data_IF_426764551885
#
_entry.id   IF_426764551885
#
_cell.length_a   1.000
_cell.length_b   1.000
_cell.length_c   1.000
_cell.angle_alpha   90.00
_cell.angle_beta   90.00
_cell.angle_gamma   90.00
#
_symmetry.space_group_name_H-M   'P 1'
#
loop_
_entity.id
_entity.type
_entity.pdbx_description
1 polymer ?
#
# COMPACT_ATOMS: atom_id res chain seq x y z
N UNK A 1 -4.60 -3.45 20.14
CA UNK A 1 -5.06 -4.20 19.71
C UNK A 1 -4.49 -4.75 17.88
N UNK A 2 -5.06 -6.16 17.81
CA UNK A 2 -4.72 -6.34 16.30
C UNK A 2 -5.87 -5.97 15.39
N UNK A 3 -5.05 -4.99 15.00
CA UNK A 3 -5.67 -4.49 13.53
C UNK A 3 -6.65 -5.75 12.52
N UNK A 4 -7.42 -5.20 11.54
CA UNK A 4 -7.81 -6.00 11.21
C UNK A 4 -6.89 -6.47 9.60
N UNK A 5 -7.25 -7.72 9.35
CA UNK A 5 -6.61 -7.80 8.44
C UNK A 5 -6.83 -7.38 7.19
N UNK A 6 -5.27 -6.49 6.26
CA UNK A 6 -5.86 -5.53 5.13
C UNK A 6 -6.40 -6.51 3.80
N UNK A 7 -7.33 -5.52 3.08
CA UNK A 7 -7.30 -6.00 1.39
C UNK A 7 -6.48 -6.36 0.97
N UNK A 8 -6.80 -7.76 0.35
CA UNK A 8 -5.54 -8.40 -0.69
C UNK A 8 -5.60 -6.85 -1.88
N UNK A 9 -4.55 -6.71 -2.83
CA UNK A 9 -4.46 -5.66 -3.61
C UNK A 9 -5.67 -6.66 -4.70
N UNK A 10 -6.38 -6.09 -5.71
CA UNK A 10 -7.19 -6.39 -6.54
C UNK A 10 -7.20 -6.08 -8.16
N UNK A 11 -7.20 -6.56 -8.69
CA UNK A 11 -7.08 -5.84 -10.44
C UNK A 11 -8.61 -6.72 -11.04
N UNK A 12 -9.57 -5.94 -11.58
CA UNK A 12 -10.50 -6.05 -12.43
C UNK A 12 -10.13 -5.90 -14.02
N UNK A 13 -10.38 -6.99 -14.62
CA UNK A 13 -10.24 -7.21 -16.34
C UNK A 13 -11.26 -5.92 -16.52
N UNK A 14 -10.80 -4.73 -17.69
CA UNK A 14 -11.41 -3.99 -18.15
C UNK A 14 -12.29 -4.90 -19.40
N UNK A 15 -12.06 -5.78 -19.94
CA UNK A 15 -12.91 -6.53 -21.05
C UNK A 15 -13.91 -7.10 -20.68
N UNK A 16 -14.13 -8.15 -19.76
CA UNK A 16 -14.94 -9.10 -19.23
C UNK A 16 -14.96 -8.64 -17.74
N UNK A 17 -14.55 -7.93 -16.91
CA UNK A 17 -14.97 -7.24 -15.61
C UNK A 17 -14.64 -8.37 -14.17
N UNK A 18 -14.04 -9.48 -14.61
CA UNK A 18 -13.69 -10.06 -13.69
C UNK A 18 -12.00 -9.67 -12.63
N UNK A 19 -12.48 -9.91 -11.38
CA UNK A 19 -11.77 -9.38 -10.26
C UNK A 19 -10.81 -10.62 -10.00
N UNK A 20 -9.80 -10.81 -9.39
CA UNK A 20 -8.70 -10.90 -9.02
C UNK A 20 -7.41 -10.11 -8.61
N UNK A 21 -6.97 -11.19 -7.05
CA UNK A 21 -5.95 -10.51 -6.45
C UNK A 21 -4.93 -10.26 -7.34
N UNK A 22 -4.05 -9.12 -7.21
CA UNK A 22 -2.90 -8.81 -7.83
C UNK A 22 -1.90 -9.59 -7.70
N UNK A 23 -1.57 -10.92 -6.83
CA UNK A 23 -0.95 -11.81 -6.08
C UNK A 23 -1.10 -13.00 -7.23
N UNK A 24 -2.01 -13.53 -7.30
CA UNK A 24 -2.32 -14.48 -8.21
C UNK A 24 -2.30 -14.87 -9.40
N UNK A 25 -2.57 -13.44 -10.20
CA UNK A 25 -2.71 -13.60 -11.59
C UNK A 25 -2.25 -12.05 -12.27
N UNK A 26 -1.55 -12.05 -13.52
CA UNK A 26 -1.80 -10.78 -13.86
C UNK A 26 -2.28 -11.26 -15.42
N UNK A 27 -2.63 -12.32 -15.82
CA UNK A 27 -3.37 -12.30 -16.85
C UNK A 27 -4.80 -12.90 -16.44
N UNK A 28 -6.04 -12.47 -17.03
CA UNK A 28 -7.25 -12.71 -16.70
C UNK A 28 -7.55 -14.02 -17.33
N UNK A 29 -8.17 -15.37 -16.38
CA UNK A 29 -8.78 -16.20 -16.60
C UNK A 29 -9.82 -16.89 -17.45
N UNK A 30 -10.58 -15.45 -17.62
CA UNK A 30 -12.09 -15.38 -18.26
C UNK A 30 -11.74 -15.15 -20.09
N UNK A 31 -10.43 -14.10 -20.13
CA UNK A 31 -10.66 -13.67 -21.21
C UNK A 31 -8.94 -13.59 -22.10
N UNK A 32 -7.94 -14.47 -21.25
CA UNK A 32 -6.70 -14.13 -21.60
C UNK A 32 -5.92 -13.19 -21.60
N UNK A 33 -6.93 -11.46 -20.82
CA UNK A 33 -6.48 -10.21 -21.57
C UNK A 33 -5.17 -10.46 -20.20
N UNK A 34 -3.54 -9.87 -20.47
CA UNK A 34 -3.16 -8.97 -19.46
C UNK A 34 -3.65 -8.04 -19.21
N UNK A 35 -3.08 -7.46 -17.68
CA UNK A 35 -3.31 -6.29 -16.90
C UNK A 35 -2.45 -5.02 -17.60
N UNK A 36 -3.76 -4.30 -18.29
CA UNK A 36 -2.98 -2.97 -18.94
C UNK A 36 -3.27 -1.88 -17.97
N UNK A 37 -2.33 -1.43 -17.32
CA UNK A 37 -2.03 -0.02 -17.09
C UNK A 37 -2.00 1.23 -17.93
N UNK A 38 -2.28 2.70 -18.02
CA UNK A 38 -2.21 3.75 -18.59
C UNK A 38 -0.11 3.59 -18.96
N UNK A 39 0.29 3.81 -18.05
CA UNK A 39 1.84 2.95 -18.20
C UNK A 39 2.05 2.13 -19.12
N UNK A 40 1.27 1.29 -19.15
CA UNK A 40 1.77 0.01 -20.50
C UNK A 40 1.60 0.51 -22.04
N UNK A 41 0.01 0.85 -22.59
CA UNK A 41 0.33 1.35 -23.78
C UNK A 41 0.91 2.36 -24.33
N UNK A 42 1.39 3.17 -23.63
CA UNK A 42 2.52 4.16 -24.20
C UNK A 42 3.58 4.30 -25.09
N UNK A 43 4.12 2.98 -24.93
CA UNK A 43 4.80 2.10 -25.66
C UNK A 43 4.35 1.22 -27.18
N UNK A 44 3.03 1.11 -27.32
CA UNK A 44 2.56 0.41 -28.40
C UNK A 44 1.74 1.20 -29.50
N UNK A 45 1.42 2.36 -29.39
CA UNK A 45 1.08 2.87 -30.56
C UNK A 45 1.39 4.43 -31.51
N UNK A 46 2.26 3.99 -32.54
CA UNK A 46 2.23 5.15 -33.78
C UNK A 46 0.81 5.76 -33.65
N UNK A 47 0.55 6.68 -33.71
CA UNK A 47 -0.58 8.20 -33.65
C UNK A 47 -0.79 7.86 -35.41
N UNK A 48 -2.12 7.09 -35.59
CA UNK A 48 -3.10 7.02 -36.62
C UNK A 48 -4.19 8.06 -36.04
N UNK A 49 -4.18 9.01 -36.44
CA UNK A 49 -5.71 10.03 -36.33
C UNK A 49 -6.52 9.60 -36.96
N UNK A 50 -7.53 9.85 -36.29
CA UNK A 50 -9.34 9.73 -36.76
C UNK A 50 -10.36 8.80 -35.75
N UNK A 51 -10.29 8.96 -34.36
CA UNK A 51 -12.12 8.22 -34.11
C UNK A 51 -12.59 8.94 -33.18
N UNK A 52 -13.42 9.50 -33.64
CA UNK A 52 -14.84 10.23 -32.65
C UNK A 52 -15.23 9.36 -31.37
N UNK A 53 -15.34 9.36 -30.15
CA UNK A 53 -16.18 9.54 -29.12
C UNK A 53 -17.44 7.61 -29.55
N UNK A 54 -16.98 7.16 -28.43
CA UNK A 54 -18.09 6.73 -28.16
C UNK A 54 -18.12 5.92 -26.73
N UNK A 55 -19.05 6.88 -25.69
CA UNK A 55 -18.63 6.11 -24.17
C UNK A 55 -18.61 4.94 -23.94
N UNK A 56 -17.59 3.96 -23.11
CA UNK A 56 -17.99 2.74 -22.73
C UNK A 56 -16.76 2.05 -22.04
N UNK A 57 -16.55 2.19 -20.95
CA UNK A 57 -15.83 1.23 -20.28
C UNK A 57 -14.26 1.63 -20.10
N UNK A 58 -13.57 2.13 -18.75
CA UNK A 58 -12.02 1.82 -18.74
C UNK A 58 -11.54 1.39 -19.61
N UNK A 59 -11.08 1.88 -20.24
CA UNK A 59 -9.88 1.68 -21.33
C UNK A 59 -8.60 1.23 -20.67
N UNK A 60 -8.67 0.55 -19.66
CA UNK A 60 -8.07 0.02 -18.85
C UNK A 60 -8.13 -0.90 -17.74
N UNK A 61 -7.51 -2.06 -17.20
CA UNK A 61 -8.05 -2.78 -16.18
C UNK A 61 -7.95 -1.40 -14.58
N UNK A 62 -8.69 -1.96 -14.03
CA UNK A 62 -8.84 -1.43 -12.75
C UNK A 62 -8.72 -1.93 -11.75
N UNK A 63 -7.50 -1.44 -11.26
CA UNK A 63 -6.60 -1.78 -9.50
C UNK A 63 -6.84 -1.50 -7.95
N UNK A 64 -7.03 -2.35 -7.35
CA UNK A 64 -7.32 -1.99 -5.90
C UNK A 64 -6.44 -2.14 -4.76
N UNK A 65 -5.89 -1.03 -4.59
CA UNK A 65 -4.91 -1.04 -3.41
C UNK A 65 -5.01 -0.70 -1.91
N UNK A 66 -4.76 -1.28 -1.12
CA UNK A 66 -5.26 -1.04 0.37
C UNK A 66 -4.10 -0.73 1.55
N UNK A 67 -4.05 0.67 0.60
CA UNK A 67 -2.46 1.33 1.66
C UNK A 67 -2.25 1.60 3.07
N UNK A 68 -3.79 1.59 3.54
CA UNK A 68 -4.10 2.10 4.52
C UNK A 68 -4.19 0.86 5.84
N UNK A 69 -5.05 -0.55 5.38
CA UNK A 69 -4.73 -1.28 6.21
C UNK A 69 -3.37 -2.13 6.12
N UNK A 70 -2.70 -1.86 5.29
CA UNK A 70 -1.37 -2.65 5.06
C UNK A 70 -0.60 -2.12 5.85
N UNK A 71 -0.28 -0.61 5.73
CA UNK A 71 0.46 0.55 6.78
C UNK A 71 0.31 0.03 8.10
N UNK A 72 -0.91 -0.09 8.38
CA UNK A 72 -1.73 -0.73 9.74
C UNK A 72 -0.65 -2.05 10.11
N UNK A 73 -1.38 -2.58 9.56
CA UNK A 73 -0.93 -4.33 9.45
C UNK A 73 0.58 -3.81 9.85
N UNK A 74 1.56 -3.47 9.26
CA UNK A 74 2.89 -3.34 9.08
C UNK A 74 3.29 -2.55 10.57
N UNK A 75 2.35 -1.38 10.86
CA UNK A 75 2.76 -0.84 12.55
C UNK A 75 2.81 -2.28 13.48
N UNK A 76 1.66 -2.46 13.39
CA UNK A 76 1.21 -3.60 14.11
C UNK A 76 2.33 -4.91 14.37
N UNK A 77 2.78 -5.31 13.31
CA UNK A 77 3.68 -6.82 12.80
C UNK A 77 5.02 -5.95 13.94
N UNK A 78 5.57 -4.88 13.39
CA UNK A 78 6.57 -3.64 14.18
C UNK A 78 6.65 -4.05 15.53
N UNK A 79 5.41 -3.55 16.08
CA UNK A 79 5.36 -3.13 17.54
C UNK A 79 4.87 -4.64 18.16
N UNK A 80 4.53 -6.14 17.55
CA UNK A 80 4.65 -7.10 18.63
C UNK A 80 5.93 -7.57 17.93
N UNK A 81 7.05 -7.48 17.34
CA UNK A 81 8.33 -7.49 17.30
C UNK A 81 9.48 -6.80 18.33
N UNK A 82 8.73 -5.57 18.73
CA UNK A 82 9.77 -4.90 19.71
C UNK A 82 9.89 -5.57 21.30
N UNK A 83 8.52 -6.60 21.39
CA UNK A 83 8.69 -7.10 23.02
C UNK A 83 10.10 -7.99 23.13
N UNK A 84 10.86 -8.09 22.85
CA UNK A 84 12.70 -8.94 22.66
C UNK A 84 13.81 -7.89 22.63
N UNK A 85 13.00 -6.79 22.66
CA UNK A 85 14.19 -5.38 23.01
C UNK A 85 15.59 -5.58 22.16
N UNK A 86 15.29 -5.87 20.95
CA UNK A 86 16.95 -6.16 20.71
C UNK A 86 17.06 -5.21 19.35
N UNK A 87 15.96 -4.57 18.76
CA UNK A 87 15.57 -3.73 18.07
C UNK A 87 14.72 -2.84 17.93
N UNK A 88 14.49 -1.07 17.65
CA UNK A 88 13.74 -0.12 17.92
C UNK A 88 12.99 0.09 16.36
N UNK A 89 12.00 -1.53 16.23
CA UNK A 89 10.78 -1.65 15.16
C UNK A 89 9.96 -0.59 15.26
N UNK A 90 9.71 0.63 15.82
CA UNK A 90 8.93 1.16 16.48
C UNK A 90 9.62 3.24 15.50
N UNK A 91 10.49 2.60 15.24
CA UNK A 91 11.05 3.96 14.63
C UNK A 91 10.69 4.01 13.04
N UNK A 92 10.19 2.48 12.44
CA UNK A 92 9.77 2.96 10.83
C UNK A 92 8.10 2.96 11.11
N UNK A 93 7.99 2.77 12.24
CA UNK A 93 5.87 2.68 11.95
C UNK A 93 5.26 4.00 11.49
N UNK A 94 4.62 3.80 10.45
CA UNK A 94 3.78 5.16 10.50
C UNK A 94 2.44 5.44 11.09
N UNK A 95 1.83 4.32 11.46
CA UNK A 95 0.47 4.08 12.45
C UNK A 95 0.88 3.79 13.86
N UNK A 96 0.24 4.58 15.23
CA UNK A 96 0.69 3.80 16.15
C UNK A 96 -1.11 3.87 17.05
N UNK A 97 -0.99 2.55 18.38
CA UNK A 97 -2.09 2.68 19.10
C UNK A 97 -2.00 3.85 20.42
N UNK A 98 -3.04 4.33 19.99
CA UNK A 98 -3.74 5.58 20.86
C UNK A 98 -5.04 4.95 21.73
N UNK A 99 -4.92 4.82 22.78
CA UNK A 99 -5.94 4.57 24.16
C UNK A 99 -6.94 5.83 23.95
N UNK A 100 -8.07 5.64 23.38
CA UNK A 100 -8.90 6.38 23.54
C UNK A 100 -9.84 6.54 24.76
N UNK A 101 -9.68 7.57 25.66
CA UNK A 101 -10.44 7.53 26.89
C UNK A 101 -12.24 8.83 26.35
N UNK A 102 -12.94 8.07 26.39
CA UNK A 102 -14.28 8.48 25.63
C UNK A 102 -14.83 8.65 27.60
N UNK A 103 -14.95 10.09 28.01
CA UNK A 103 -15.70 10.45 29.04
C UNK A 103 -17.26 10.41 28.62
N UNK A 104 -17.63 9.15 28.80
CA UNK A 104 -19.09 9.47 28.88
C UNK A 104 -19.56 9.21 30.33
N UNK A 105 -20.62 10.38 30.37
CA UNK A 105 -20.95 10.11 31.49
C UNK A 105 -22.07 8.97 31.60
N UNK A 106 -22.04 7.92 32.20
CA UNK A 106 -22.40 6.75 33.04
C UNK A 106 -21.74 5.48 32.59
N UNK A 107 -21.46 4.79 33.33
CA UNK A 107 -20.98 3.78 34.00
C UNK A 107 -20.55 2.51 32.39
N UNK A 108 -19.69 2.70 32.29
CA UNK A 108 -18.75 1.47 31.91
C UNK A 108 -17.86 1.79 31.14
N UNK A 109 -16.29 1.61 31.66
CA UNK A 109 -14.63 1.99 31.61
C UNK A 109 -14.29 1.54 30.39
N UNK A 110 -15.02 1.35 28.73
CA UNK A 110 -14.83 1.12 27.73
C UNK A 110 -13.52 1.74 27.10
N UNK A 111 -12.33 1.40 27.52
CA UNK A 111 -10.88 1.76 27.22
C UNK A 111 -10.97 0.86 25.90
N UNK A 112 -11.16 2.04 24.46
CA UNK A 112 -10.72 1.27 23.48
C UNK A 112 -9.53 1.42 22.93
N UNK A 113 -8.74 0.86 23.06
CA UNK A 113 -7.91 0.95 21.85
C UNK A 113 -7.63 1.17 20.18
N UNK A 114 -7.01 1.91 19.57
CA UNK A 114 -7.34 2.21 18.30
C UNK A 114 -6.21 2.96 17.27
N UNK A 115 -5.74 2.06 16.23
CA UNK A 115 -4.68 2.55 15.51
C UNK A 115 -5.09 3.97 14.69
N UNK A 116 -4.26 4.61 15.38
CA UNK A 116 -4.37 5.84 14.43
C UNK A 116 -3.20 6.34 13.60
N UNK A 117 -3.15 7.22 13.04
CA UNK A 117 -1.80 7.47 11.55
C UNK A 117 -1.04 8.48 12.66
N UNK A 118 0.52 8.38 12.81
CA UNK A 118 1.52 9.21 13.31
C UNK A 118 1.35 10.36 12.87
N UNK A 119 1.19 11.52 13.26
CA UNK A 119 1.69 12.73 13.20
C UNK A 119 2.50 13.06 11.54
N UNK A 120 1.91 14.13 10.99
CA UNK A 120 2.30 14.59 9.59
C UNK A 120 3.63 14.61 9.76
N UNK A 121 4.52 15.08 10.64
CA UNK A 121 5.75 15.53 11.16
C UNK A 121 6.83 14.23 10.79
N UNK A 122 6.02 13.26 12.06
CA UNK A 122 6.51 12.00 12.23
C UNK A 122 6.54 10.83 11.07
N UNK A 123 5.97 11.04 10.31
CA UNK A 123 5.10 10.43 9.55
C UNK A 123 6.37 10.58 8.26
N UNK A 124 6.64 11.79 7.85
CA UNK A 124 7.47 12.64 6.93
C UNK A 124 9.38 12.22 7.24
N UNK A 125 9.61 11.98 8.60
CA UNK A 125 10.45 11.82 8.95
C UNK A 125 10.87 10.26 8.78
N UNK A 126 10.46 9.48 9.32
CA UNK A 126 10.03 7.58 8.90
C UNK A 126 10.46 7.55 7.62
N UNK A 127 9.39 8.19 6.50
CA UNK A 127 9.38 7.99 4.77
C UNK A 127 10.66 8.67 4.84
N UNK A 128 11.86 10.06 4.87
CA UNK A 128 12.74 10.08 4.88
C UNK A 128 13.95 8.87 5.21
N UNK A 129 14.20 8.35 6.32
CA UNK A 129 14.90 6.98 7.33
C UNK A 129 14.58 6.01 6.43
N UNK A 130 13.48 6.02 5.65
CA UNK A 130 13.26 4.61 4.93
C UNK A 130 13.75 4.72 3.46
N UNK A 131 13.73 6.06 2.94
CA UNK A 131 14.24 6.01 1.71
C UNK A 131 15.64 6.28 1.23
N UNK A 132 16.16 6.77 2.77
CA UNK A 132 18.10 6.38 2.77
C UNK A 132 18.48 5.42 2.96
N UNK A 133 17.67 4.58 3.99
CA UNK A 133 17.99 3.49 4.08
C UNK A 133 18.09 2.18 2.40
N UNK A 134 16.67 2.11 2.16
CA UNK A 134 16.20 2.00 0.51
C UNK A 134 17.49 1.79 -0.13
N UNK A 135 18.04 3.90 -0.51
CA UNK A 135 18.89 3.86 -0.95
C UNK A 135 20.48 3.12 -1.31
N UNK A 136 20.62 3.21 0.07
CA UNK A 136 21.73 2.27 0.58
C UNK A 136 22.10 0.74 0.73
N UNK A 137 20.63 0.17 0.10
CA UNK A 137 20.44 -1.27 0.33
C UNK A 137 20.73 -1.72 1.34
N UNK A 138 20.47 -1.50 2.92
CA UNK A 138 20.99 -1.60 4.44
C UNK A 138 18.90 -1.86 4.67
N UNK A 139 18.30 -2.49 3.67
CA UNK A 139 16.74 -2.81 3.58
C UNK A 139 16.57 -4.26 4.24
N UNK A 140 15.00 -4.57 4.95
CA UNK A 140 14.70 -5.69 4.91
C UNK A 140 13.38 -5.32 4.39
N UNK A 141 12.69 -5.97 3.19
CA UNK A 141 11.05 -5.42 2.66
C UNK A 141 10.38 -5.98 4.02
N UNK A 142 10.30 -7.32 4.68
CA UNK A 142 9.72 -7.89 5.53
C UNK A 142 9.48 -6.62 6.51
N UNK A 143 10.51 -5.84 7.21
CA UNK A 143 10.36 -4.77 8.23
C UNK A 143 10.20 -3.58 8.13
N UNK A 144 10.70 -2.90 6.87
CA UNK A 144 10.80 -1.42 6.76
C UNK A 144 9.48 -1.20 5.82
N UNK A 145 9.43 -2.18 4.81
CA UNK A 145 7.61 -1.68 4.13
C UNK A 145 6.56 -2.24 4.50
N UNK A 146 5.89 -0.96 4.08
CA UNK A 146 4.36 -0.74 5.19
C UNK A 146 3.59 -1.72 3.71
N UNK A 147 3.86 -1.74 2.36
CA UNK A 147 3.07 -2.69 1.25
C UNK A 147 4.49 -3.39 0.58
N UNK A 148 3.73 -4.17 -0.06
CA UNK A 148 4.34 -5.06 -1.21
C UNK A 148 5.08 -3.47 -2.31
N UNK A 149 6.37 -3.88 -2.72
CA UNK A 149 6.43 -2.67 -3.56
C UNK A 149 6.91 -1.21 -3.10
N UNK A 150 6.73 -0.67 -2.39
CA UNK A 150 7.14 0.32 -1.08
C UNK A 150 8.67 0.93 -1.78
N UNK A 151 9.96 0.07 -1.32
CA UNK A 151 11.35 0.09 -1.39
C UNK A 151 11.89 0.17 -3.00
N UNK A 152 10.96 -0.98 -3.93
CA UNK A 152 10.69 -0.72 -5.58
C UNK A 152 10.45 0.55 -6.10
N UNK A 153 9.66 1.06 -5.42
CA UNK A 153 8.73 2.50 -5.85
C UNK A 153 9.90 3.80 -5.81
N UNK A 154 10.54 3.64 -4.29
CA UNK A 154 11.66 4.34 -3.65
C UNK A 154 12.89 4.63 -4.73
N UNK A 155 13.43 3.06 -5.17
CA UNK A 155 14.53 2.89 -5.77
C UNK A 155 14.27 3.10 -7.05
N UNK A 156 12.95 3.19 -7.46
CA UNK A 156 12.78 3.88 -8.72
C UNK A 156 12.92 5.09 -8.89
N UNK A 157 12.50 5.89 -7.90
CA UNK A 157 12.40 7.44 -7.53
C UNK A 157 13.24 8.02 -7.71
N UNK A 158 14.43 7.30 -7.31
CA UNK A 158 15.79 7.83 -6.39
C UNK A 158 16.90 7.79 -7.99
N UNK A 159 16.56 6.77 -8.77
CA UNK A 159 17.49 6.20 -9.94
C UNK A 159 17.13 6.70 -11.28
N UNK A 160 15.76 6.72 -11.56
CA UNK A 160 15.53 7.61 -12.65
C UNK A 160 15.49 9.16 -12.72
N UNK A 161 15.58 9.63 -11.64
CA UNK A 161 15.94 10.96 -11.83
C UNK A 161 17.72 11.70 -11.61
N UNK A 162 18.14 10.19 -12.26
CA UNK A 162 19.95 10.72 -12.28
C UNK A 162 20.12 10.79 -13.67
#
# INVERSE_FOLDING_TARGET
PPPLIPYPWTWACHKCGSKYPLAATRRCLGCSHYLCTPTTLEKSQPETRRQKQKGRDSSYCSTEFDYTGWAVWGSYRRFRGSDDGTIDHDTFATWGLVNTESRSGNDCDSRSAAWQPLSRATVKQVRRRKENMYVSGQYSCSLHCDFPSECLHSLHRAFVKR
#
